data_IF_824069378971
#
_entry.id   IF_824069378971
#
_cell.length_a   1.000
_cell.length_b   1.000
_cell.length_c   1.000
_cell.angle_alpha   90.00
_cell.angle_beta   90.00
_cell.angle_gamma   90.00
#
_symmetry.space_group_name_H-M   'P 1'
#
loop_
_entity.id
_entity.type
_entity.pdbx_description
1 polymer ?
#
# COMPACT_ATOMS: atom_id res chain seq x y z
N UNK A 1 23.80 -57.69 34.58
CA UNK A 1 24.40 -56.27 34.72
C UNK A 1 24.75 -56.28 33.48
N UNK A 2 23.99 -56.37 32.38
CA UNK A 2 24.51 -55.73 31.29
C UNK A 2 23.31 -54.14 30.72
N UNK A 3 21.77 -54.34 31.36
CA UNK A 3 21.45 -53.25 30.81
C UNK A 3 21.32 -52.00 32.16
N UNK A 4 22.20 -52.65 33.15
CA UNK A 4 22.25 -50.95 33.76
C UNK A 4 23.53 -49.87 33.51
N UNK A 5 24.01 -50.46 32.85
CA UNK A 5 25.06 -49.62 31.48
C UNK A 5 25.03 -49.03 30.87
N UNK A 6 24.12 -49.52 30.07
CA UNK A 6 23.03 -48.91 28.76
C UNK A 6 22.51 -47.31 28.98
N UNK A 7 21.64 -47.74 30.38
CA UNK A 7 21.13 -46.39 30.80
C UNK A 7 21.85 -45.64 31.25
N UNK A 8 23.23 -45.53 31.90
CA UNK A 8 23.60 -44.78 32.64
C UNK A 8 24.16 -43.45 31.06
N UNK A 9 24.81 -44.61 30.32
CA UNK A 9 25.25 -43.92 28.77
C UNK A 9 24.56 -42.92 27.62
N UNK A 10 23.25 -42.86 28.12
CA UNK A 10 22.36 -42.09 27.34
C UNK A 10 21.71 -41.18 28.78
N UNK A 11 21.58 -40.83 29.50
CA UNK A 11 21.48 -39.75 30.51
C UNK A 11 22.85 -39.04 30.93
N UNK A 12 23.87 -39.64 30.42
CA UNK A 12 25.24 -38.72 30.52
C UNK A 12 25.08 -37.88 29.13
N UNK A 13 24.77 -38.43 27.91
CA UNK A 13 24.57 -37.34 26.73
C UNK A 13 23.96 -36.51 26.68
N UNK A 14 22.35 -37.03 27.21
CA UNK A 14 21.69 -35.57 26.96
C UNK A 14 21.81 -34.63 28.04
N UNK A 15 22.72 -35.08 29.09
CA UNK A 15 22.67 -33.94 30.16
C UNK A 15 24.16 -33.15 29.76
N UNK A 16 24.90 -33.88 28.70
CA UNK A 16 26.19 -33.12 27.91
C UNK A 16 25.61 -32.28 26.54
N UNK A 17 24.41 -32.51 26.12
CA UNK A 17 23.86 -31.95 24.55
C UNK A 17 22.85 -30.78 25.67
N UNK A 18 22.33 -30.42 26.90
CA UNK A 18 21.80 -29.45 27.43
C UNK A 18 22.26 -28.60 27.81
N UNK A 19 23.85 -28.71 28.00
CA UNK A 19 24.97 -27.75 28.43
C UNK A 19 25.58 -26.92 27.73
N UNK A 20 25.70 -27.62 26.61
CA UNK A 20 26.20 -27.16 25.26
C UNK A 20 25.78 -26.83 24.71
N UNK A 21 24.15 -26.27 24.48
CA UNK A 21 22.78 -25.26 24.20
C UNK A 21 22.83 -24.15 25.27
N UNK A 22 22.76 -24.69 26.54
CA UNK A 22 22.91 -23.19 27.56
C UNK A 22 23.99 -22.71 27.73
N UNK A 23 25.45 -23.20 27.23
CA UNK A 23 26.77 -22.78 27.12
C UNK A 23 26.63 -21.84 26.01
N UNK A 24 25.94 -22.04 24.66
CA UNK A 24 25.75 -21.15 23.40
C UNK A 24 24.78 -20.05 23.72
N UNK A 25 24.00 -20.45 24.38
CA UNK A 25 23.03 -19.06 24.61
C UNK A 25 23.75 -18.21 25.35
N UNK A 26 24.79 -18.26 26.05
CA UNK A 26 24.89 -17.55 27.37
C UNK A 26 25.99 -16.29 26.79
N UNK A 27 26.43 -16.55 25.59
CA UNK A 27 27.89 -16.03 25.26
C UNK A 27 27.55 -14.45 23.93
N UNK A 28 25.97 -15.16 23.69
CA UNK A 28 25.84 -14.09 22.96
C UNK A 28 24.89 -12.61 23.44
N UNK A 29 24.57 -12.37 24.62
CA UNK A 29 23.98 -11.70 25.47
C UNK A 29 24.92 -10.48 26.33
N UNK A 30 26.83 -10.05 25.63
CA UNK A 30 27.65 -9.44 26.45
C UNK A 30 28.34 -8.70 25.18
N UNK A 31 27.64 -8.03 24.08
CA UNK A 31 28.49 -7.61 23.08
C UNK A 31 27.89 -6.53 22.36
N UNK A 32 27.25 -5.68 23.33
CA UNK A 32 25.72 -4.60 22.71
C UNK A 32 26.22 -3.70 23.16
N UNK A 33 27.29 -3.24 23.79
CA UNK A 33 27.90 -1.39 23.74
C UNK A 33 28.70 -1.26 22.91
N UNK A 34 28.79 0.03 23.00
CA UNK A 34 29.87 0.63 21.85
C UNK A 34 29.55 0.27 20.37
N UNK A 35 29.00 0.39 19.62
CA UNK A 35 29.40 1.06 17.95
C UNK A 35 28.42 2.30 18.06
N UNK A 36 29.63 3.20 17.81
CA UNK A 36 28.95 4.86 17.51
C UNK A 36 27.96 4.93 16.54
N UNK A 37 26.89 6.05 16.69
CA UNK A 37 25.84 6.38 16.16
C UNK A 37 26.84 7.13 14.78
N UNK A 38 27.38 6.75 13.65
CA UNK A 38 27.44 6.48 12.36
C UNK A 38 25.82 6.52 11.76
N UNK A 39 25.00 7.26 11.81
CA UNK A 39 23.67 7.27 11.21
C UNK A 39 23.96 8.01 9.92
N UNK A 40 23.90 6.89 9.04
CA UNK A 40 23.95 7.45 7.72
C UNK A 40 22.43 8.39 7.84
N UNK A 41 22.50 9.75 7.54
CA UNK A 41 21.22 10.56 7.30
C UNK A 41 19.82 9.79 6.60
N UNK A 42 18.82 9.36 7.48
CA UNK A 42 17.49 8.65 6.25
C UNK A 42 17.37 9.74 6.08
N UNK A 43 17.21 9.75 4.43
CA UNK A 43 17.48 10.82 3.04
C UNK A 43 15.32 11.16 3.55
N UNK A 44 15.00 11.71 4.49
CA UNK A 44 13.52 12.39 4.85
C UNK A 44 13.29 13.65 3.96
N UNK A 45 11.79 13.98 3.62
CA UNK A 45 11.64 14.75 2.86
C UNK A 45 12.09 16.22 3.88
N UNK A 46 12.52 17.27 3.38
CA UNK A 46 12.45 18.83 3.92
C UNK A 46 11.84 18.91 4.90
N UNK A 47 10.28 18.90 4.14
CA UNK A 47 8.98 18.62 5.19
C UNK A 47 8.67 17.77 6.11
N UNK A 48 9.14 17.04 6.24
CA UNK A 48 9.02 15.83 7.59
C UNK A 48 9.87 16.06 8.29
N UNK A 49 11.41 16.51 8.01
CA UNK A 49 12.40 17.34 8.89
C UNK A 49 11.97 18.73 9.55
N UNK A 50 11.31 19.61 9.12
CA UNK A 50 10.48 20.51 9.67
C UNK A 50 9.44 20.25 10.57
N UNK A 51 8.47 18.97 10.25
CA UNK A 51 7.67 18.65 10.87
C UNK A 51 8.14 18.08 12.35
N UNK A 52 9.21 17.46 12.37
CA UNK A 52 9.95 16.79 13.39
C UNK A 52 10.33 17.58 14.28
N UNK A 53 10.72 19.02 13.80
CA UNK A 53 10.90 20.15 14.36
C UNK A 53 10.24 20.80 15.27
N UNK A 54 8.92 20.96 14.49
CA UNK A 54 7.92 21.63 15.02
C UNK A 54 7.50 20.33 16.12
N UNK A 55 6.92 19.47 16.10
CA UNK A 55 6.97 18.57 17.11
C UNK A 55 8.17 18.21 18.46
N UNK A 56 8.85 18.80 18.13
CA UNK A 56 10.27 18.65 19.12
C UNK A 56 9.40 20.23 19.74
N UNK A 57 9.64 20.92 19.48
CA UNK A 57 8.91 22.50 19.86
C UNK A 57 7.39 22.60 20.69
N UNK A 58 7.12 21.99 20.03
CA UNK A 58 5.44 21.41 20.75
C UNK A 58 5.78 20.55 22.51
N UNK A 59 6.36 19.94 22.04
CA UNK A 59 7.22 18.57 22.96
C UNK A 59 8.00 19.30 24.42
N UNK A 60 8.24 20.40 23.87
CA UNK A 60 9.07 21.48 24.81
C UNK A 60 7.94 22.39 25.58
N UNK A 61 7.19 22.69 24.32
CA UNK A 61 6.03 23.71 25.47
C UNK A 61 5.16 22.55 26.30
N UNK A 62 4.93 21.92 25.63
CA UNK A 62 4.11 20.72 26.42
C UNK A 62 4.64 20.44 28.00
N UNK A 63 5.65 20.13 28.15
CA UNK A 63 6.90 20.42 29.38
C UNK A 63 6.40 21.22 30.19
N UNK A 64 6.54 22.70 30.03
CA UNK A 64 6.50 23.78 30.32
C UNK A 64 5.14 24.75 30.95
N UNK A 65 4.01 24.37 30.00
CA UNK A 65 2.77 24.79 30.18
C UNK A 65 1.26 23.73 30.91
N UNK A 66 1.80 23.11 31.63
CA UNK A 66 1.13 21.65 32.02
C UNK A 66 0.04 22.29 33.27
N UNK A 67 -1.35 21.94 32.58
CA UNK A 67 -2.15 21.38 31.80
C UNK A 67 -2.06 21.93 30.70
N UNK A 68 -1.80 21.60 29.43
CA UNK A 68 -1.81 22.45 27.79
C UNK A 68 -2.65 21.46 26.80
N UNK A 69 -3.81 21.21 26.75
CA UNK A 69 -4.65 20.29 26.25
C UNK A 69 -4.38 20.72 24.59
N UNK A 70 -4.18 22.58 24.64
CA UNK A 70 -4.27 23.02 23.13
C UNK A 70 -2.71 22.70 22.43
N UNK A 71 -1.91 22.64 23.40
CA UNK A 71 -0.60 21.79 22.55
C UNK A 71 -0.67 20.70 21.93
N UNK A 72 -1.18 19.96 22.63
CA UNK A 72 -1.89 18.04 22.73
C UNK A 72 -2.55 18.23 20.98
N UNK A 73 -3.69 19.25 21.22
CA UNK A 73 -4.38 19.67 19.77
C UNK A 73 -3.41 19.72 18.84
N UNK A 74 -2.61 20.57 18.61
CA UNK A 74 -1.56 21.21 17.75
C UNK A 74 -0.88 19.77 17.32
N UNK A 75 -0.43 18.99 18.50
CA UNK A 75 0.39 17.89 17.78
C UNK A 75 0.08 17.20 17.31
N UNK A 76 -1.33 16.91 17.41
CA UNK A 76 -2.66 16.00 16.80
C UNK A 76 -2.41 16.58 14.99
N UNK A 77 -3.10 17.69 14.83
CA UNK A 77 -3.67 18.40 13.96
C UNK A 77 -2.22 18.43 13.22
N UNK A 78 -0.79 19.24 13.55
CA UNK A 78 0.47 18.73 12.59
C UNK A 78 0.67 17.56 11.93
N UNK A 79 0.42 15.76 12.88
CA UNK A 79 0.61 14.97 12.16
C UNK A 79 -0.45 14.58 11.15
N UNK A 80 -1.77 15.17 11.46
CA UNK A 80 -2.94 14.57 10.35
C UNK A 80 -2.78 15.62 8.77
N UNK A 81 -2.42 16.91 9.53
CA UNK A 81 -2.31 17.96 8.72
C UNK A 81 -0.72 17.02 7.06
N UNK A 82 -0.02 16.55 7.68
CA UNK A 82 1.10 16.11 7.03
C UNK A 82 0.51 14.65 6.40
N UNK A 83 -0.01 13.60 7.55
CA UNK A 83 -0.95 12.37 7.03
C UNK A 83 -2.01 12.55 5.61
N UNK A 84 -2.69 13.95 5.62
CA UNK A 84 -3.71 14.15 4.45
C UNK A 84 -2.95 14.87 3.78
N UNK A 85 -2.33 15.45 3.47
CA UNK A 85 -1.19 16.02 2.63
C UNK A 85 -0.80 14.94 1.95
N UNK A 86 0.10 14.24 2.82
CA UNK A 86 0.49 12.68 2.34
C UNK A 86 -0.43 12.17 1.11
N UNK A 87 -1.18 11.85 1.51
CA UNK A 87 -2.28 11.18 0.98
C UNK A 87 -2.90 11.40 -0.16
N UNK A 88 -3.43 13.25 -0.07
CA UNK A 88 -3.59 13.82 -1.67
C UNK A 88 -2.65 14.39 -2.11
N UNK A 89 -1.31 14.23 -2.09
CA UNK A 89 -0.34 14.69 -2.77
C UNK A 89 0.07 13.64 -3.76
N UNK A 90 -0.08 12.92 -3.25
CA UNK A 90 0.84 11.21 -3.94
C UNK A 90 0.15 9.89 -4.68
N UNK A 91 -1.69 9.89 -3.69
CA UNK A 91 -2.30 9.18 -3.97
C UNK A 91 -2.78 9.41 -5.54
N UNK A 92 -3.73 8.08 -5.90
CA UNK A 92 -4.29 8.45 -7.42
C UNK A 92 -5.77 8.79 -7.04
N UNK A 93 -6.29 8.82 -5.87
CA UNK A 93 -7.53 8.77 -5.41
C UNK A 93 -7.88 9.88 -4.91
N UNK A 94 -8.75 10.88 -5.75
CA UNK A 94 -8.98 12.47 -4.94
C UNK A 94 -9.97 12.46 -3.99
N UNK A 95 -9.19 13.03 -2.89
CA UNK A 95 -9.78 12.89 -1.23
C UNK A 95 -11.41 13.24 -1.38
N UNK A 96 -12.09 14.20 -2.68
CA UNK A 96 -13.54 14.25 -2.82
C UNK A 96 -13.88 13.38 -2.66
N UNK A 97 -13.55 12.15 -3.58
CA UNK A 97 -14.26 11.30 -3.79
C UNK A 97 -14.49 10.38 -2.44
N UNK A 98 -13.80 10.40 -1.72
CA UNK A 98 -13.65 9.94 0.14
C UNK A 98 -14.43 10.25 0.80
N UNK A 99 -14.86 11.47 0.66
CA UNK A 99 -15.41 12.72 1.25
C UNK A 99 -17.34 12.24 1.28
N UNK A 100 -17.42 12.66 -0.49
CA UNK A 100 -18.68 12.67 -0.87
C UNK A 100 -19.75 11.34 -0.60
N UNK A 101 -19.25 10.35 -0.22
CA UNK A 101 -19.89 8.87 0.44
C UNK A 101 -20.70 8.70 -0.94
N UNK A 102 -20.52 9.45 -2.15
CA UNK A 102 -21.56 8.90 -3.17
C UNK A 102 -20.45 7.57 -4.24
N UNK A 103 -20.95 6.19 -4.14
CA UNK A 103 -20.43 5.44 -4.70
C UNK A 103 -19.17 5.11 -4.61
N UNK A 104 -18.48 4.05 -4.72
CA UNK A 104 -17.07 3.25 -4.62
C UNK A 104 -16.68 4.02 -5.36
N UNK A 105 -15.47 4.72 -5.44
CA UNK A 105 -14.51 5.25 -6.63
C UNK A 105 -14.56 3.94 -7.48
N UNK A 106 -14.18 4.22 -8.96
CA UNK A 106 -14.05 3.07 -9.89
C UNK A 106 -12.51 2.89 -9.48
N UNK A 107 -12.11 1.74 -8.89
CA UNK A 107 -10.81 1.87 -8.10
C UNK A 107 -10.79 1.15 -6.21
N UNK A 108 -11.97 1.75 -6.06
CA UNK A 108 -12.46 1.40 -4.80
C UNK A 108 -12.01 0.39 -3.68
N UNK A 109 -11.37 -0.44 -4.26
CA UNK A 109 -10.76 -1.83 -3.75
C UNK A 109 -9.33 -1.73 -2.95
N UNK A 110 -9.14 0.28 -3.68
CA UNK A 110 -7.87 0.23 -3.26
C UNK A 110 -7.11 0.55 -1.80
N UNK A 111 -8.10 1.17 -1.33
CA UNK A 111 -7.89 2.43 0.04
C UNK A 111 -8.58 0.98 1.51
N UNK A 112 -8.36 1.05 2.36
CA UNK A 112 -8.79 0.11 3.02
C UNK A 112 -9.62 1.08 3.87
N UNK A 113 -10.25 0.33 4.63
CA UNK A 113 -12.00 0.63 5.16
C UNK A 113 -11.39 1.93 6.51
N UNK A 114 -10.27 0.90 6.93
CA UNK A 114 -9.41 2.02 7.96
C UNK A 114 -8.73 3.37 7.59
N UNK A 115 -8.44 3.33 6.66
CA UNK A 115 -7.83 4.71 6.19
C UNK A 115 -8.53 5.62 5.94
N UNK A 116 -9.80 5.14 4.92
CA UNK A 116 -10.92 5.68 4.72
C UNK A 116 -11.60 6.61 5.81
N UNK A 117 -11.56 5.67 6.61
CA UNK A 117 -12.48 6.33 8.12
C UNK A 117 -11.63 7.23 8.57
N UNK A 118 -10.80 7.17 8.51
CA UNK A 118 -9.48 8.11 9.28
C UNK A 118 -9.62 9.69 8.61
N UNK A 119 -9.18 8.86 7.17
CA UNK A 119 -9.41 10.56 6.57
C UNK A 119 -10.58 11.48 6.35
N UNK A 120 -11.45 10.76 6.48
CA UNK A 120 -12.95 11.41 6.65
C UNK A 120 -13.01 11.88 8.17
N UNK A 121 -12.45 11.21 9.30
CA UNK A 121 -12.62 11.93 10.17
C UNK A 121 -11.73 12.99 10.48
N UNK A 122 -10.69 12.96 10.03
CA UNK A 122 -9.58 13.77 10.18
C UNK A 122 -10.09 15.54 9.74
N UNK A 123 -10.35 15.00 8.43
CA UNK A 123 -11.17 16.00 7.60
C UNK A 123 -12.34 16.97 7.91
N UNK A 124 -13.31 16.13 8.64
CA UNK A 124 -14.39 16.46 9.30
C UNK A 124 -14.69 16.66 10.52
N UNK A 125 -12.70 16.96 10.93
CA UNK A 125 -13.04 17.16 12.58
C UNK A 125 -11.74 18.24 12.79
N UNK A 126 -10.51 17.39 13.33
CA UNK A 126 -9.67 18.41 13.54
C UNK A 126 -8.90 18.80 12.10
N UNK A 127 -9.12 18.92 10.81
CA UNK A 127 -8.08 19.87 9.44
C UNK A 127 -9.89 20.72 8.82
N UNK A 128 -10.99 20.70 9.97
CA UNK A 128 -11.97 21.43 8.89
C UNK A 128 -11.96 23.00 8.10
N UNK A 129 -10.79 23.40 9.20
CA UNK A 129 -10.06 24.67 8.55
C UNK A 129 -9.55 24.58 7.24
N UNK A 130 -8.73 23.13 6.88
CA UNK A 130 -7.97 22.86 5.72
C UNK A 130 -8.76 22.01 4.56
N UNK A 131 -9.66 21.61 5.50
CA UNK A 131 -10.54 20.85 4.16
C UNK A 131 -10.47 21.58 2.34
N UNK A 132 -11.25 23.07 2.69
CA UNK A 132 -10.96 23.29 1.61
C UNK A 132 -9.83 23.63 0.97
N UNK A 133 -8.72 23.98 1.16
CA UNK A 133 -7.55 23.93 0.46
C UNK A 133 -7.12 22.17 0.54
N UNK A 134 -7.32 21.43 0.74
CA UNK A 134 -6.88 19.82 0.79
C UNK A 134 -7.35 19.50 -0.24
N UNK A 135 -9.00 19.88 -0.13
CA UNK A 135 -9.86 19.94 -1.43
C UNK A 135 -9.25 19.97 -2.97
N UNK A 136 -9.01 21.15 -2.68
CA UNK A 136 -8.21 22.37 -3.78
C UNK A 136 -6.82 21.39 -4.80
N UNK A 137 -6.41 20.82 -4.24
CA UNK A 137 -5.18 19.58 -4.59
C UNK A 137 -5.08 18.66 -5.65
N UNK A 138 -4.60 19.24 -6.61
CA UNK A 138 -5.25 18.36 -7.62
C UNK A 138 -4.38 16.85 -7.55
N UNK A 139 -4.40 15.54 -6.93
CA UNK A 139 -3.81 14.47 -7.56
C UNK A 139 -2.47 14.49 -8.15
N UNK A 140 -1.21 14.45 -7.58
CA UNK A 140 0.25 13.85 -8.54
C UNK A 140 -0.02 13.23 -9.75
N UNK A 141 -1.03 12.19 -9.96
CA UNK A 141 -1.38 11.32 -11.61
C UNK A 141 -1.54 12.65 -12.57
N UNK A 142 -2.33 13.65 -12.36
CA UNK A 142 -2.68 14.51 -12.88
C UNK A 142 -2.16 15.76 -13.11
N UNK A 143 -0.80 15.98 -12.44
CA UNK A 143 0.19 17.02 -12.38
C UNK A 143 1.26 16.74 -12.52
N UNK A 144 1.84 15.94 -14.11
CA UNK A 144 3.38 16.08 -14.34
C UNK A 144 3.95 17.49 -14.73
N UNK A 145 4.48 17.87 -13.29
CA UNK A 145 5.66 19.02 -13.39
C UNK A 145 5.68 20.04 -11.82
N UNK A 146 4.97 19.41 -10.83
CA UNK A 146 4.76 20.14 -9.97
C UNK A 146 5.16 19.75 -8.36
N UNK A 147 5.98 19.01 -8.81
CA UNK A 147 6.03 18.26 -6.81
C UNK A 147 7.85 18.77 -6.29
N UNK A 148 7.13 19.91 -5.23
CA UNK A 148 8.19 19.72 -3.60
C UNK A 148 7.45 21.08 -3.15
N UNK A 149 7.45 22.09 -3.70
CA UNK A 149 7.44 23.41 -2.98
C UNK A 149 6.22 23.80 -2.75
N UNK A 150 4.86 22.94 -3.11
CA UNK A 150 3.28 23.41 -2.64
C UNK A 150 3.09 22.99 -0.82
N UNK A 151 3.73 21.75 -0.70
CA UNK A 151 3.84 21.45 0.78
C UNK A 151 4.92 22.49 1.76
N UNK A 152 5.80 22.99 0.85
CA UNK A 152 6.43 23.81 1.82
C UNK A 152 5.91 24.82 2.16
N UNK A 153 5.51 25.68 1.20
CA UNK A 153 4.38 26.85 1.18
C UNK A 153 3.47 26.80 2.13
N UNK A 154 2.55 25.43 2.25
CA UNK A 154 1.45 25.26 2.66
C UNK A 154 1.92 24.85 4.87
N UNK A 155 2.97 24.51 4.67
CA UNK A 155 3.88 24.44 6.37
C UNK A 155 3.74 25.61 6.49
N UNK A 156 4.57 26.59 5.77
CA UNK A 156 4.80 27.84 6.33
C UNK A 156 3.64 28.50 6.78
N UNK A 157 2.42 28.29 6.07
CA UNK A 157 1.47 29.55 5.90
C UNK A 157 0.89 29.07 7.42
N UNK A 158 1.22 28.07 8.04
CA UNK A 158 0.87 27.40 9.49
C UNK A 158 1.39 27.29 10.66
N UNK A 159 2.65 28.09 10.34
CA UNK A 159 3.68 28.31 10.92
C UNK A 159 4.09 29.95 12.04
N UNK A 160 3.05 30.95 11.29
CA UNK A 160 2.66 32.51 11.20
C UNK A 160 1.83 32.63 10.79
N UNK A 161 0.77 32.89 12.27
CA UNK A 161 -0.56 33.59 11.77
C UNK A 161 -0.76 34.89 11.01
N UNK A 162 -0.90 34.87 9.50
CA UNK A 162 -1.33 35.92 8.68
C UNK A 162 -1.37 37.00 9.34
N UNK A 163 -1.24 38.39 9.69
CA UNK A 163 -1.59 39.74 10.26
C UNK A 163 -1.13 40.62 8.64
N UNK A 164 -1.95 40.95 8.46
CA UNK A 164 -1.73 42.07 7.10
C UNK A 164 -1.30 43.31 7.50
N UNK A 165 0.09 43.74 7.41
CA UNK A 165 0.43 45.18 7.79
C UNK A 165 1.89 46.17 8.16
N UNK A 166 2.71 46.68 7.42
CA UNK A 166 3.42 47.43 7.75
C UNK A 166 5.09 47.09 7.67
N UNK A 167 5.96 48.10 7.81
CA UNK A 167 7.32 48.38 6.98
C UNK A 167 7.86 47.53 8.17
N UNK A 168 9.57 46.78 7.41
CA UNK A 168 10.21 46.23 8.65
C UNK A 168 11.40 47.21 9.00
N UNK A 169 11.57 47.37 10.23
CA UNK A 169 12.53 48.14 11.24
C UNK A 169 13.73 46.86 11.30
N UNK A 170 15.06 47.82 11.37
CA UNK A 170 16.37 47.02 10.96
C UNK A 170 16.73 45.52 11.88
N UNK A 171 15.73 45.22 12.48
CA UNK A 171 16.09 44.11 13.94
C UNK A 171 15.81 42.84 12.71
N UNK A 172 15.50 42.70 11.74
CA UNK A 172 15.41 41.48 10.69
C UNK A 172 17.12 41.00 10.43
N UNK A 173 18.09 41.32 10.39
CA UNK A 173 19.59 40.99 10.16
C UNK A 173 19.82 40.17 10.72
N UNK A 174 19.60 39.65 11.85
CA UNK A 174 20.35 38.48 12.65
C UNK A 174 19.03 37.34 11.99
N UNK A 175 18.11 37.07 10.92
CA UNK A 175 17.43 36.21 11.18
C UNK A 175 17.86 35.79 9.48
N UNK A 176 18.71 36.88 8.60
CA UNK A 176 19.29 36.18 7.49
C UNK A 176 20.56 35.16 7.51
N UNK A 177 21.34 35.03 8.37
CA UNK A 177 22.01 33.66 8.82
C UNK A 177 21.42 32.69 9.15
N UNK A 178 20.20 32.42 8.34
CA UNK A 178 19.91 30.88 8.11
C UNK A 178 19.90 30.50 6.74
N UNK A 179 19.87 31.93 6.16
CA UNK A 179 19.53 31.66 4.79
C UNK A 179 20.95 30.97 3.88
N UNK A 180 21.69 30.15 4.56
CA UNK A 180 21.91 28.58 3.78
C UNK A 180 21.58 28.18 2.45
N UNK A 181 22.08 28.37 1.63
CA UNK A 181 21.84 28.02 -0.14
C UNK A 181 21.61 26.64 0.23
N UNK A 182 20.95 25.81 0.58
CA UNK A 182 20.18 24.56 0.72
C UNK A 182 19.64 24.32 -0.80
N UNK A 183 20.47 23.91 -1.82
CA UNK A 183 19.78 23.30 -2.84
C UNK A 183 18.66 23.45 -3.27
N UNK A 184 18.38 23.85 -4.21
CA UNK A 184 16.46 24.15 -4.93
C UNK A 184 17.12 21.88 -5.49
N UNK A 185 16.50 21.30 -5.41
CA UNK A 185 16.65 19.73 -5.80
C UNK A 185 15.63 20.50 -7.15
N UNK A 186 16.37 20.42 -8.15
CA UNK A 186 15.74 20.67 -9.26
C UNK A 186 14.65 19.76 -9.97
N UNK A 187 13.66 20.21 -10.54
CA UNK A 187 12.55 19.61 -11.20
C UNK A 187 13.24 18.31 -11.74
N UNK A 188 13.17 17.39 -11.02
CA UNK A 188 13.55 15.62 -12.02
C UNK A 188 12.18 15.85 -13.21
N UNK A 189 13.42 16.50 -14.11
CA UNK A 189 12.02 16.25 -15.59
C UNK A 189 12.78 14.27 -16.02
N UNK A 190 11.62 13.82 -16.11
CA UNK A 190 11.55 12.57 -17.16
C UNK A 190 12.30 11.75 -17.06
N UNK A 191 12.81 11.23 -15.84
CA UNK A 191 13.96 9.80 -15.64
C UNK A 191 13.06 8.99 -15.14
N UNK A 192 14.04 7.57 -15.18
CA UNK A 192 13.18 6.03 -15.05
C UNK A 192 12.74 6.46 -13.49
N UNK A 193 11.62 5.88 -13.36
CA UNK A 193 10.79 5.65 -12.40
C UNK A 193 9.97 7.21 -11.52
N UNK A 194 9.57 7.64 -12.61
CA UNK A 194 8.81 9.30 -12.22
C UNK A 194 7.98 8.78 -10.96
N UNK A 195 8.07 9.86 -10.21
CA UNK A 195 7.32 9.97 -9.03
C UNK A 195 7.36 8.90 -8.16
N UNK A 196 8.12 7.49 -8.35
CA UNK A 196 8.30 6.40 -6.95
C UNK A 196 8.70 6.79 -6.10
N UNK A 197 10.02 7.33 -6.45
CA UNK A 197 11.13 7.96 -5.29
C UNK A 197 10.47 9.05 -4.66
N UNK A 198 9.87 9.88 -4.83
CA UNK A 198 9.11 11.08 -3.97
C UNK A 198 8.00 10.33 -3.57
N UNK A 199 7.55 9.19 -3.68
CA UNK A 199 6.00 8.28 -2.76
C UNK A 199 7.25 7.65 -1.88
N UNK A 200 8.36 6.57 -2.06
CA UNK A 200 8.74 6.19 -1.21
C UNK A 200 9.73 7.24 0.04
N UNK A 201 10.14 8.05 -0.54
CA UNK A 201 10.60 9.33 0.30
C UNK A 201 9.41 9.72 1.30
N UNK A 202 8.33 10.17 0.80
CA UNK A 202 7.06 11.00 1.58
C UNK A 202 6.65 9.31 2.74
N UNK A 203 6.44 7.98 1.94
CA UNK A 203 6.16 7.07 2.76
C UNK A 203 7.04 7.06 4.03
N UNK A 204 8.53 7.26 3.84
CA UNK A 204 9.28 6.52 4.78
C UNK A 204 9.06 7.61 5.79
N UNK A 205 9.40 9.15 5.39
CA UNK A 205 9.15 10.41 6.08
C UNK A 205 7.96 10.33 7.10
N UNK A 206 6.89 9.82 6.33
CA UNK A 206 5.75 9.94 7.33
C UNK A 206 5.69 8.95 8.18
N UNK A 207 6.26 7.40 7.99
CA UNK A 207 6.32 6.49 8.81
C UNK A 207 7.51 6.51 9.87
N UNK A 208 8.43 7.45 9.58
CA UNK A 208 9.71 7.60 10.58
C UNK A 208 8.87 8.88 11.79
N UNK A 209 8.02 9.38 11.21
CA UNK A 209 7.46 10.56 12.05
C UNK A 209 6.33 9.90 13.28
N UNK A 210 5.86 8.89 12.43
CA UNK A 210 4.95 8.13 13.31
C UNK A 210 5.28 7.40 14.05
N UNK A 211 6.75 6.75 13.53
CA UNK A 211 7.75 6.21 14.51
C UNK A 211 7.95 6.71 16.04
N UNK A 212 8.70 8.20 15.53
CA UNK A 212 8.68 8.75 16.54
C UNK A 212 7.86 9.03 17.59
N UNK A 213 6.57 9.91 17.39
CA UNK A 213 5.54 9.31 17.70
C UNK A 213 5.11 8.10 18.79
N UNK A 214 4.95 7.08 17.97
CA UNK A 214 5.33 6.30 18.98
C UNK A 214 5.96 6.24 20.51
N UNK A 215 6.91 6.30 19.96
CA UNK A 215 8.06 6.59 21.05
C UNK A 215 7.98 7.45 22.00
N UNK A 216 7.33 8.40 21.45
CA UNK A 216 7.26 9.47 22.57
C UNK A 216 5.57 9.28 23.34
N UNK A 217 4.92 8.04 22.81
CA UNK A 217 3.29 8.02 23.45
C UNK A 217 3.32 7.94 24.98
N UNK A 218 4.13 7.12 25.68
CA UNK A 218 4.29 7.36 27.39
C UNK A 218 4.61 8.44 27.86
N UNK A 219 5.35 9.07 27.03
CA UNK A 219 5.85 10.69 27.87
C UNK A 219 4.71 11.57 27.57
N UNK A 220 3.62 11.64 26.55
CA UNK A 220 2.69 12.26 26.44
C UNK A 220 1.70 11.94 27.77
N UNK A 221 1.40 10.38 27.81
CA UNK A 221 0.72 10.09 28.63
C UNK A 221 0.78 10.31 29.70
N UNK A 222 2.09 10.53 30.25
CA UNK A 222 2.50 10.97 31.90
C UNK A 222 2.64 12.41 31.78
N UNK A 223 1.93 13.29 30.66
CA UNK A 223 2.23 15.03 30.86
C UNK A 223 0.47 14.49 30.35
N UNK A 224 -0.36 14.16 30.52
CA UNK A 224 -1.94 14.64 30.21
C UNK A 224 -2.50 14.23 31.63
N UNK A 225 -3.98 14.85 31.90
CA UNK A 225 -4.47 14.51 32.83
C UNK A 225 -5.52 13.22 32.51
N UNK A 226 -5.46 12.05 33.28
CA UNK A 226 -6.19 11.24 33.34
C UNK A 226 -7.61 10.75 32.24
N UNK A 227 -8.41 12.13 32.71
CA UNK A 227 -9.22 12.05 31.44
C UNK A 227 -9.19 12.38 30.18
N UNK A 228 -7.75 12.71 29.90
CA UNK A 228 -7.74 12.97 28.25
C UNK A 228 -6.86 11.83 27.67
N UNK A 229 -6.50 10.89 28.63
CA UNK A 229 -5.62 9.38 27.65
C UNK A 229 -6.52 8.84 26.74
N UNK A 230 -7.86 8.70 26.99
CA UNK A 230 -8.81 8.21 25.92
C UNK A 230 -8.51 8.87 24.36
N UNK A 231 -8.49 10.16 24.35
CA UNK A 231 -8.14 10.61 23.18
C UNK A 231 -6.77 10.62 22.73
N UNK A 232 -5.94 10.66 23.82
CA UNK A 232 -4.41 10.22 23.13
C UNK A 232 -4.32 8.71 22.69
N UNK A 233 -4.87 8.07 23.34
CA UNK A 233 -5.36 6.76 22.85
C UNK A 233 -6.11 6.19 21.71
N UNK A 234 -7.22 7.17 21.52
CA UNK A 234 -7.60 6.83 19.72
C UNK A 234 -6.71 7.80 18.96
N UNK A 235 -5.73 8.88 19.01
CA UNK A 235 -4.94 9.54 17.90
C UNK A 235 -3.99 8.70 18.02
N UNK A 236 -3.32 7.55 18.49
CA UNK A 236 -2.34 6.85 18.16
C UNK A 236 -2.67 5.35 17.35
N UNK A 237 -4.00 4.87 17.87
CA UNK A 237 -4.59 3.45 17.30
C UNK A 237 -5.23 3.94 16.06
N UNK A 238 -5.96 4.95 15.78
CA UNK A 238 -6.63 5.26 14.97
C UNK A 238 -5.84 6.50 13.93
N UNK A 239 -4.94 6.99 14.01
CA UNK A 239 -4.42 8.06 13.03
C UNK A 239 -2.61 7.78 13.00
N UNK A 240 -2.25 7.70 14.14
CA UNK A 240 -0.54 7.42 13.89
C UNK A 240 -0.67 5.95 13.47
N UNK A 241 -1.15 5.08 13.56
CA UNK A 241 -1.02 3.59 12.46
C UNK A 241 -1.79 3.69 11.16
N UNK A 242 -2.57 4.99 11.23
CA UNK A 242 -2.98 4.72 9.36
C UNK A 242 -1.71 5.25 8.91
N UNK A 243 -0.38 5.82 9.33
CA UNK A 243 0.37 6.29 8.23
C UNK A 243 0.79 4.71 7.64
N UNK A 244 0.81 3.72 7.94
CA UNK A 244 1.17 2.36 6.80
C UNK A 244 -0.04 2.28 5.74
N UNK A 245 -1.05 2.68 6.04
CA UNK A 245 -2.35 2.48 5.01
C UNK A 245 -1.90 3.52 4.46
N UNK A 246 -1.51 4.95 3.94
CA UNK A 246 -1.14 5.74 3.54
C UNK A 246 0.21 5.28 2.67
N UNK A 247 0.93 4.78 3.71
CA UNK A 247 2.70 4.61 2.69
C UNK A 247 1.86 3.14 1.70
N UNK A 248 1.28 2.57 2.13
CA UNK A 248 1.02 1.26 1.13
C UNK A 248 -0.17 2.02 -0.25
N UNK A 249 -1.17 2.99 0.35
CA UNK A 249 -2.03 3.12 -0.74
C UNK A 249 -0.96 3.54 -1.62
N UNK A 250 0.25 5.30 -1.20
CA UNK A 250 0.71 6.07 -2.71
C UNK A 250 2.08 4.91 -2.82
N UNK A 251 2.26 3.82 -2.18
CA UNK A 251 3.43 3.31 -3.21
C UNK A 251 2.83 2.23 -4.19
N UNK A 252 1.52 2.19 -3.92
CA UNK A 252 0.69 1.06 -5.05
C UNK A 252 0.50 2.04 -6.25
N UNK A 253 -0.03 3.49 -5.86
CA UNK A 253 -0.29 4.18 -6.92
C UNK A 253 1.03 4.47 -7.98
N UNK A 254 2.33 4.76 -6.72
CA UNK A 254 3.39 4.83 -7.48
C UNK A 254 3.83 3.84 -8.43
N UNK A 255 3.48 2.41 -8.33
CA UNK A 255 3.44 1.35 -8.88
C UNK A 255 2.84 1.16 -10.14
N UNK A 256 1.73 1.79 -10.20
CA UNK A 256 0.76 1.03 -10.92
C UNK A 256 1.09 2.19 -12.45
N UNK A 257 1.46 3.53 -11.74
CA UNK A 257 2.04 4.80 -12.51
C UNK A 257 3.57 4.62 -13.63
N UNK A 258 4.20 3.64 -12.80
CA UNK A 258 5.52 3.37 -13.50
C UNK A 258 5.12 1.70 -14.04
N UNK A 259 4.18 0.87 -13.96
CA UNK A 259 3.89 -0.23 -14.46
C UNK A 259 2.68 -0.24 -15.46
N UNK A 260 2.56 0.31 -16.60
CA UNK A 260 1.48 0.64 -17.25
C UNK A 260 0.64 -0.83 -17.76
N UNK A 261 -0.07 -1.31 -16.84
CA UNK A 261 -0.87 -2.89 -17.60
C UNK A 261 -2.05 -2.55 -18.12
N UNK A 262 -2.68 -1.60 -18.21
CA UNK A 262 -4.31 -1.09 -18.89
C UNK A 262 -4.10 -1.37 -19.91
N UNK A 263 -2.53 -1.70 -21.11
CA UNK A 263 -2.98 -2.27 -22.42
C UNK A 263 -3.20 -3.93 -22.37
N UNK A 264 -2.55 -4.44 -21.68
CA UNK A 264 -2.62 -5.94 -21.10
C UNK A 264 -4.08 -6.55 -21.12
N UNK A 265 -4.81 -5.54 -19.80
CA UNK A 265 -6.26 -5.51 -19.96
C UNK A 265 -7.23 -5.94 -20.76
N UNK A 266 -6.74 -5.14 -22.12
CA UNK A 266 -6.95 -4.78 -23.31
C UNK A 266 -7.09 -6.47 -24.11
N UNK A 267 -5.92 -6.73 -24.65
CA UNK A 267 -4.97 -7.84 -25.24
C UNK A 267 -6.13 -8.92 -24.70
N UNK A 268 -6.02 -9.24 -23.36
CA UNK A 268 -6.74 -10.61 -22.17
C UNK A 268 -8.44 -10.34 -23.11
N UNK A 269 -8.64 -9.25 -22.96
CA UNK A 269 -10.10 -9.29 -22.95
C UNK A 269 -11.05 -9.52 -24.28
N UNK A 270 -9.93 -9.47 -25.12
CA UNK A 270 -9.93 -9.20 -26.84
C UNK A 270 -9.18 -11.00 -27.57
N UNK A 271 -8.77 -11.62 -26.52
CA UNK A 271 -8.36 -13.01 -27.11
C UNK A 271 -9.40 -13.78 -27.31
N UNK A 272 -9.34 -14.28 -28.30
CA UNK A 272 -10.86 -15.65 -28.86
C UNK A 272 -10.65 -16.51 -28.30
N UNK A 273 -10.92 -16.69 -26.70
CA UNK A 273 -11.20 -17.85 -26.08
C UNK A 273 -12.73 -18.38 -26.61
N UNK A 274 -12.70 -18.26 -27.40
CA UNK A 274 -13.47 -19.77 -27.80
C UNK A 274 -13.14 -20.45 -29.47
N UNK A 275 -11.93 -20.83 -29.56
CA UNK A 275 -11.54 -21.42 -30.25
C UNK A 275 -11.66 -23.26 -29.51
N UNK A 276 -11.63 -24.32 -30.78
CA UNK A 276 -11.77 -25.81 -30.41
C UNK A 276 -10.33 -25.89 -30.89
N UNK A 277 -9.50 -25.25 -31.24
CA UNK A 277 -8.00 -25.83 -31.44
C UNK A 277 -7.45 -25.89 -30.47
N UNK A 278 -6.34 -26.39 -29.57
CA UNK A 278 -5.57 -26.09 -28.50
C UNK A 278 -4.56 -25.42 -28.95
N UNK A 279 -4.33 -24.58 -27.91
CA UNK A 279 -3.18 -23.54 -27.83
C UNK A 279 -1.72 -24.37 -28.44
N UNK A 280 -1.18 -23.95 -29.30
CA UNK A 280 -0.22 -24.03 -30.07
C UNK A 280 0.85 -23.21 -28.90
N UNK A 281 1.14 -22.52 -28.23
CA UNK A 281 1.72 -21.31 -27.77
C UNK A 281 0.64 -20.61 -26.43
N UNK A 282 1.33 -19.94 -25.61
CA UNK A 282 1.13 -18.97 -24.99
C UNK A 282 0.36 -17.88 -25.76
N UNK A 283 -0.71 -17.04 -25.21
CA UNK A 283 -1.23 -15.88 -25.90
C UNK A 283 -0.13 -14.70 -25.87
N UNK A 284 -0.38 -13.83 -26.74
CA UNK A 284 0.23 -12.52 -26.89
C UNK A 284 0.59 -11.41 -25.93
N UNK A 285 -0.40 -11.57 -24.99
CA UNK A 285 -0.48 -10.54 -23.55
C UNK A 285 -0.09 -11.02 -22.84
N UNK A 286 0.92 -12.27 -22.51
CA UNK A 286 1.68 -13.05 -21.31
C UNK A 286 3.31 -12.50 -22.06
N UNK A 287 3.57 -12.91 -23.07
CA UNK A 287 4.86 -11.77 -23.88
C UNK A 287 4.45 -10.53 -23.05
N UNK A 288 3.66 -9.53 -23.50
CA UNK A 288 3.72 -8.36 -23.32
C UNK A 288 4.03 -7.96 -21.87
N UNK A 289 3.13 -8.90 -21.13
CA UNK A 289 2.78 -8.53 -19.34
C UNK A 289 4.41 -8.97 -19.20
N UNK A 290 5.19 -9.54 -19.24
CA UNK A 290 6.51 -10.11 -18.90
C UNK A 290 7.15 -9.13 -19.53
N UNK A 291 7.04 -8.45 -20.17
CA UNK A 291 7.83 -7.75 -21.13
C UNK A 291 7.91 -6.37 -20.34
N UNK A 292 6.79 -6.28 -20.19
CA UNK A 292 6.77 -4.52 -19.33
C UNK A 292 7.25 -4.40 -17.86
N UNK A 293 6.98 -6.06 -17.04
CA UNK A 293 8.09 -6.45 -15.96
C UNK A 293 9.28 -6.19 -15.40
N UNK A 294 9.72 -6.89 -16.62
CA UNK A 294 11.41 -7.26 -16.78
C UNK A 294 11.83 -5.79 -17.14
N UNK A 295 10.87 -4.85 -17.87
CA UNK A 295 11.22 -3.01 -17.86
C UNK A 295 11.27 -2.40 -17.14
N UNK A 296 10.54 -2.96 -16.24
CA UNK A 296 10.46 -2.49 -14.82
C UNK A 296 11.50 -2.87 -13.62
N UNK A 297 11.42 -4.00 -13.69
CA UNK A 297 12.62 -4.33 -12.83
C UNK A 297 14.31 -3.70 -13.08
N UNK A 298 14.23 -3.27 -14.41
CA UNK A 298 15.58 -3.06 -15.22
C UNK A 298 15.34 -1.54 -14.57
N UNK A 299 14.24 -0.62 -14.66
CA UNK A 299 14.24 0.81 -14.15
C UNK A 299 14.36 0.81 -12.64
N UNK A 300 13.96 -0.35 -11.84
CA UNK A 300 14.00 -0.01 -10.59
C UNK A 300 15.13 -0.23 -9.73
N UNK A 301 16.23 -1.08 -10.88
CA UNK A 301 17.85 -1.38 -10.77
C UNK A 301 18.76 -0.06 -11.19
N UNK A 302 18.14 0.41 -12.23
CA UNK A 302 18.33 1.67 -12.66
C UNK A 302 18.36 3.38 -11.85
N UNK A 303 17.54 2.98 -10.77
CA UNK A 303 16.83 4.22 -10.27
C UNK A 303 17.98 4.70 -9.36
N UNK A 304 17.69 5.92 -8.47
CA UNK A 304 18.13 6.64 -7.44
C UNK A 304 18.03 4.89 -6.28
N UNK A 305 18.90 4.34 -5.52
CA UNK A 305 18.71 3.64 -4.78
C UNK A 305 17.34 3.34 -3.46
N UNK A 306 16.84 3.20 -3.48
CA UNK A 306 15.57 2.53 -2.61
C UNK A 306 16.12 1.90 -1.76
N UNK A 307 15.47 1.94 -0.53
CA UNK A 307 16.36 1.32 0.76
C UNK A 307 15.48 -0.20 0.26
N UNK A 308 15.96 -1.31 0.80
CA UNK A 308 15.72 -2.64 0.42
C UNK A 308 14.31 -3.06 0.92
N UNK A 309 13.97 -2.43 1.86
CA UNK A 309 12.40 -2.56 2.79
C UNK A 309 11.53 -1.86 1.57
N UNK A 310 11.69 -1.15 1.31
CA UNK A 310 11.16 -0.31 0.42
C UNK A 310 10.82 -0.67 -1.50
N UNK A 311 11.84 -1.51 -1.69
CA UNK A 311 12.26 -2.49 -2.62
C UNK A 311 11.20 -3.41 -2.66
N UNK A 312 11.22 -4.60 -1.64
CA UNK A 312 10.28 -5.66 -1.48
C UNK A 312 9.05 -4.91 -1.42
N UNK A 313 8.31 -3.85 -0.88
CA UNK A 313 7.07 -3.35 -0.73
C UNK A 313 6.59 -3.05 -2.44
N UNK A 314 7.45 -2.45 -2.84
CA UNK A 314 7.24 -2.17 -4.51
C UNK A 314 7.23 -3.10 -5.06
N UNK A 315 7.76 -4.15 -5.05
CA UNK A 315 7.58 -5.81 -5.32
C UNK A 315 6.31 -6.45 -5.56
N UNK A 316 5.73 -6.19 -4.14
CA UNK A 316 4.70 -7.00 -3.40
C UNK A 316 3.54 -5.92 -4.20
N UNK A 317 3.49 -4.56 -4.49
CA UNK A 317 2.50 -4.03 -4.99
C UNK A 317 2.73 -4.10 -6.78
N UNK A 318 3.45 -4.53 -7.59
CA UNK A 318 3.87 -5.07 -8.67
C UNK A 318 3.23 -6.29 -9.04
N UNK A 319 3.46 -7.87 -8.01
CA UNK A 319 3.41 -8.73 -8.06
C UNK A 319 1.71 -9.13 -7.75
N UNK A 320 1.14 -7.94 -7.07
CA UNK A 320 -0.55 -7.70 -7.11
C UNK A 320 -1.02 -6.91 -8.10
N UNK A 321 -0.45 -6.19 -8.61
CA UNK A 321 -1.36 -5.53 -9.83
C UNK A 321 -0.79 -6.39 -10.68
N UNK A 322 -0.14 -7.13 -11.00
CA UNK A 322 -0.32 -8.35 -12.62
C UNK A 322 -1.40 -9.08 -11.86
N UNK A 323 -1.98 -9.73 -10.67
CA UNK A 323 -2.75 -11.11 -10.74
C UNK A 323 -4.30 -9.42 -10.97
N UNK A 324 -4.49 -8.20 -10.25
CA UNK A 324 -5.49 -7.53 -10.54
C UNK A 324 -6.05 -7.48 -11.46
N UNK A 325 -4.68 -7.35 -12.53
CA UNK A 325 -4.66 -7.27 -14.47
C UNK A 325 -5.12 -7.85 -15.09
N UNK A 326 -4.38 -9.47 -14.61
CA UNK A 326 -5.13 -10.98 -14.91
C UNK A 326 -6.63 -11.12 -15.05
N UNK A 327 -7.14 -10.84 -13.69
CA UNK A 327 -8.59 -11.21 -13.37
C UNK A 327 -9.35 -9.96 -14.14
N UNK A 328 -9.14 -8.84 -14.22
CA UNK A 328 -9.91 -7.72 -14.94
C UNK A 328 -9.69 -8.21 -16.05
N UNK A 329 -8.81 -8.64 -17.08
CA UNK A 329 -8.74 -8.91 -18.38
C UNK A 329 -9.58 -9.98 -18.61
N UNK A 330 -9.61 -11.33 -17.87
CA UNK A 330 -10.76 -12.05 -17.83
C UNK A 330 -11.99 -12.07 -17.34
N UNK A 331 -12.63 -11.01 -16.65
CA UNK A 331 -13.47 -10.74 -16.21
C UNK A 331 -14.37 -10.08 -17.49
N UNK A 332 -13.42 -9.21 -18.38
CA UNK A 332 -14.05 -8.48 -19.78
C UNK A 332 -13.94 -9.27 -20.94
N UNK A 333 -13.25 -10.28 -20.98
CA UNK A 333 -13.87 -11.04 -21.91
C UNK A 333 -15.47 -11.63 -22.62
N UNK A 334 -15.33 -10.92 -23.66
CA UNK A 334 -16.81 -11.13 -24.03
C UNK A 334 -17.53 -11.98 -25.10
N UNK A 335 -16.17 -13.27 -25.39
CA UNK A 335 -16.64 -14.37 -26.39
C UNK A 335 -17.12 -15.33 -25.52
N UNK A 336 -17.72 -16.55 -25.78
CA UNK A 336 -17.90 -17.71 -25.53
C UNK A 336 -16.48 -18.48 -25.26
N UNK A 337 -16.46 -18.69 -23.95
CA UNK A 337 -15.15 -19.26 -23.28
C UNK A 337 -15.34 -20.96 -23.22
N UNK A 338 -14.98 -21.44 -24.27
CA UNK A 338 -15.27 -22.45 -24.88
C UNK A 338 -14.10 -23.63 -23.96
N UNK A 339 -14.49 -25.27 -23.55
CA UNK A 339 -13.48 -25.54 -22.39
C UNK A 339 -11.94 -25.57 -22.79
N UNK A 340 -11.68 -25.43 -24.00
CA UNK A 340 -10.30 -25.45 -24.31
C UNK A 340 -10.02 -23.80 -24.36
N UNK A 341 -10.35 -23.08 -24.70
CA UNK A 341 -10.75 -21.74 -24.77
C UNK A 341 -9.75 -21.43 -23.07
N UNK A 342 -10.81 -22.06 -21.84
CA UNK A 342 -10.53 -22.43 -20.56
C UNK A 342 -8.99 -22.93 -19.84
N UNK A 343 -8.93 -23.91 -21.03
CA UNK A 343 -7.56 -24.58 -21.04
C UNK A 343 -6.61 -23.43 -21.51
N UNK A 344 -6.47 -22.39 -22.54
CA UNK A 344 -5.43 -21.49 -22.92
C UNK A 344 -5.64 -20.67 -21.90
N UNK A 345 -6.88 -20.26 -21.22
CA UNK A 345 -6.61 -18.98 -19.79
C UNK A 345 -5.76 -20.16 -18.82
N UNK A 346 -5.45 -21.19 -19.11
CA UNK A 346 -4.83 -21.58 -17.74
C UNK A 346 -3.20 -22.54 -18.37
N UNK A 347 -3.07 -22.24 -19.59
CA UNK A 347 -1.79 -22.31 -20.00
C UNK A 347 -0.79 -21.50 -19.83
N UNK A 348 -1.74 -20.35 -20.31
CA UNK A 348 -1.24 -18.48 -20.33
C UNK A 348 -0.80 -18.40 -18.79
N UNK A 349 -1.53 -18.63 -17.88
CA UNK A 349 -1.14 -18.40 -16.54
C UNK A 349 -0.17 -19.13 -16.28
N UNK A 350 0.02 -20.24 -16.22
CA UNK A 350 0.76 -21.04 -16.44
C UNK A 350 2.38 -20.89 -17.17
N UNK A 351 2.41 -20.36 -17.87
CA UNK A 351 3.35 -19.65 -18.84
C UNK A 351 4.08 -18.27 -18.05
N UNK A 352 2.92 -17.45 -17.93
CA UNK A 352 3.09 -16.12 -17.31
C UNK A 352 3.70 -16.45 -15.67
N UNK A 353 3.21 -17.59 -14.85
CA UNK A 353 4.02 -17.49 -13.80
C UNK A 353 5.46 -17.98 -14.02
N UNK A 354 5.70 -18.95 -14.92
CA UNK A 354 7.07 -19.35 -14.66
C UNK A 354 7.66 -18.40 -15.20
N UNK A 355 8.05 -17.27 -16.32
CA UNK A 355 8.62 -16.64 -16.78
C UNK A 355 8.76 -15.25 -15.42
N UNK A 356 7.56 -15.03 -14.51
CA UNK A 356 7.77 -14.22 -13.67
C UNK A 356 8.32 -14.34 -12.80
N UNK A 357 8.99 -15.95 -12.39
CA UNK A 357 9.32 -15.99 -11.34
C UNK A 357 10.81 -15.85 -11.57
N UNK A 358 11.61 -15.36 -12.64
CA UNK A 358 13.17 -15.54 -13.06
C UNK A 358 12.69 -13.74 -13.08
N UNK A 359 11.90 -13.16 -13.44
CA UNK A 359 12.19 -11.58 -13.23
C UNK A 359 11.92 -11.04 -11.41
N UNK A 360 10.77 -11.90 -10.95
CA UNK A 360 10.74 -11.41 -9.87
C UNK A 360 12.53 -11.66 -8.93
N UNK A 361 12.47 -10.48 -7.97
CA UNK A 361 13.91 -10.61 -7.25
C UNK A 361 14.18 -12.06 -6.50
N UNK A 362 15.44 -12.68 -6.67
CA UNK A 362 15.42 -14.41 -6.16
C UNK A 362 16.09 -13.88 -4.50
N UNK A 363 16.28 -13.25 -4.12
CA UNK A 363 16.88 -12.83 -2.99
C UNK A 363 15.44 -13.17 -1.63
N UNK A 364 14.23 -12.17 -2.09
CA UNK A 364 13.21 -12.42 -1.38
C UNK A 364 12.27 -13.21 -1.53
N UNK A 365 12.58 -14.45 -0.23
CA UNK A 365 11.69 -15.51 -1.04
C UNK A 365 10.17 -15.24 -0.11
N UNK A 366 9.87 -14.06 0.31
CA UNK A 366 8.36 -14.07 0.69
C UNK A 366 7.66 -13.39 -0.69
N UNK A 367 8.42 -12.46 -1.48
CA UNK A 367 7.83 -12.22 -2.87
C UNK A 367 7.39 -12.75 -3.47
N UNK A 368 8.45 -14.57 -3.58
CA UNK A 368 7.76 -15.63 -4.41
C UNK A 368 6.73 -16.50 -4.04
N UNK A 369 6.37 -16.44 -2.35
CA UNK A 369 5.30 -16.76 -1.71
C UNK A 369 3.92 -15.71 -1.88
N UNK A 370 4.42 -14.37 -2.53
CA UNK A 370 3.12 -13.62 -2.52
C UNK A 370 2.59 -13.56 -4.63
N UNK A 371 3.98 -13.74 -5.35
CA UNK A 371 3.55 -14.35 -6.33
C UNK A 371 2.96 -15.37 -6.20
N UNK A 372 2.95 -16.70 -5.65
CA UNK A 372 1.99 -17.81 -5.71
C UNK A 372 1.36 -17.68 -5.30
N UNK A 373 0.65 -17.08 -4.38
CA UNK A 373 -0.76 -16.87 -3.81
C UNK A 373 -1.00 -15.92 -5.23
N UNK A 374 -0.72 -14.89 -6.01
CA UNK A 374 -1.50 -14.49 -6.32
C UNK A 374 -1.94 -15.25 -7.70
N UNK A 375 -0.93 -15.62 -8.33
CA UNK A 375 -0.96 -16.89 -9.46
C UNK A 375 -2.32 -17.98 -9.06
N UNK A 376 -2.70 -18.44 -7.95
CA UNK A 376 -3.36 -19.08 -7.45
C UNK A 376 -4.34 -18.62 -7.07
N UNK A 377 -4.77 -17.10 -6.72
CA UNK A 377 -5.92 -16.82 -6.76
C UNK A 377 -6.71 -16.17 -8.37
N UNK A 378 -5.96 -16.14 -9.39
CA UNK A 378 -6.43 -16.09 -10.60
C UNK A 378 -6.52 -17.46 -11.21
N UNK A 379 -5.65 -18.51 -10.95
CA UNK A 379 -6.49 -19.79 -10.93
C UNK A 379 -7.33 -20.17 -10.25
N UNK A 380 -7.87 -20.18 -8.66
CA UNK A 380 -9.19 -19.74 -8.54
C UNK A 380 -10.38 -19.36 -9.34
N UNK A 381 -9.83 -18.07 -9.93
CA UNK A 381 -11.14 -17.91 -10.44
C UNK A 381 -11.21 -18.52 -11.96
N UNK A 382 -10.10 -19.08 -12.91
CA UNK A 382 -10.47 -19.39 -13.80
C UNK A 382 -11.09 -20.99 -13.57
N UNK A 383 -10.63 -21.49 -12.61
CA UNK A 383 -11.20 -22.85 -12.34
C UNK A 383 -12.88 -22.69 -12.11
N UNK A 384 -13.40 -21.41 -11.54
CA UNK A 384 -14.67 -21.53 -11.32
C UNK A 384 -15.65 -21.43 -12.43
N UNK A 385 -15.20 -20.76 -13.57
CA UNK A 385 -16.20 -21.35 -14.61
C UNK A 385 -16.41 -22.79 -15.37
N UNK A 386 -15.67 -23.20 -14.08
CA UNK A 386 -16.34 -25.08 -14.54
C UNK A 386 -17.52 -25.09 -13.54
N UNK A 387 -18.26 -24.05 -13.06
CA UNK A 387 -19.40 -24.13 -11.99
C UNK A 387 -20.66 -24.63 -12.56
N UNK A 388 -21.26 -25.75 -12.34
CA UNK A 388 -22.45 -26.40 -13.25
C UNK A 388 -23.93 -25.42 -13.09
N UNK A 389 -23.96 -25.01 -11.46
CA UNK A 389 -25.15 -24.37 -11.31
C UNK A 389 -24.78 -23.00 -10.31
N UNK A 390 -26.13 -22.58 -10.57
CA UNK A 390 -25.82 -20.67 -9.62
C UNK A 390 -25.79 -21.15 -8.32
N UNK A 391 -26.29 -22.22 -7.71
CA UNK A 391 -26.36 -22.26 -6.16
C UNK A 391 -24.69 -22.72 -5.83
N UNK A 392 -24.07 -23.43 -6.88
CA UNK A 392 -22.60 -23.68 -6.36
C UNK A 392 -22.13 -22.37 -7.11
N UNK A 393 -22.05 -21.63 -8.02
CA UNK A 393 -21.53 -20.39 -7.81
C UNK A 393 -21.77 -19.30 -6.91
N UNK A 394 -23.10 -19.32 -6.33
CA UNK A 394 -22.94 -18.73 -5.17
C UNK A 394 -22.45 -18.93 -3.56
N UNK A 395 -22.28 -20.53 -3.75
CA UNK A 395 -21.55 -20.64 -2.28
C UNK A 395 -19.91 -20.81 -2.50
N UNK A 396 -19.57 -20.62 -4.24
CA UNK A 396 -18.10 -20.25 -4.24
C UNK A 396 -18.07 -18.83 -4.21
N UNK A 397 -18.91 -17.75 -4.39
CA UNK A 397 -18.75 -16.03 -4.17
C UNK A 397 -19.22 -16.11 -2.51
N UNK A 398 -19.47 -16.69 -1.77
CA UNK A 398 -19.98 -16.67 -0.08
C UNK A 398 -18.03 -17.01 0.51
N UNK A 399 -17.47 -18.36 -0.36
CA UNK A 399 -16.45 -18.97 0.24
C UNK A 399 -15.11 -17.82 -0.50
N UNK A 400 -15.14 -16.79 -1.70
CA UNK A 400 -14.19 -15.74 -1.99
C UNK A 400 -14.65 -14.28 -2.47
N UNK A 401 -14.74 -14.24 -1.18
CA UNK A 401 -14.69 -12.32 -0.60
C UNK A 401 -14.43 -11.57 -1.64
N UNK A 402 -13.14 -11.93 -2.13
CA UNK A 402 -11.91 -11.20 -2.28
C UNK A 402 -12.47 -10.93 -3.51
N UNK A 403 -13.00 -11.51 -4.69
CA UNK A 403 -13.54 -10.99 -5.80
C UNK A 403 -14.54 -10.03 -5.73
N UNK A 404 -14.76 -8.70 -6.41
CA UNK A 404 -15.27 -8.15 -7.17
C UNK A 404 -16.85 -8.41 -7.00
N UNK A 405 -18.37 -7.91 -7.25
CA UNK A 405 -18.95 -7.96 -7.28
C UNK A 405 -19.03 -8.09 -8.86
N UNK A 406 -18.58 -7.37 -10.03
CA UNK A 406 -18.29 -7.25 -11.33
C UNK A 406 -17.77 -8.49 -11.87
N UNK A 407 -16.31 -9.32 -11.23
CA UNK A 407 -15.91 -10.13 -11.52
C UNK A 407 -16.77 -11.35 -11.54
N UNK A 408 -17.55 -11.57 -10.54
CA UNK A 408 -18.81 -12.47 -10.15
C UNK A 408 -20.30 -12.66 -10.99
N UNK A 409 -20.45 -11.31 -11.15
CA UNK A 409 -21.65 -11.13 -12.66
C UNK A 409 -21.00 -11.48 -13.59
N UNK A 410 -19.63 -11.67 -13.97
CA UNK A 410 -19.01 -11.93 -15.34
C UNK A 410 -18.68 -13.47 -15.14
N UNK A 411 -18.42 -14.02 -14.33
CA UNK A 411 -17.86 -15.08 -14.02
C UNK A 411 -19.70 -16.07 -14.38
N UNK A 412 -20.73 -15.14 -13.90
CA UNK A 412 -21.91 -15.77 -14.00
C UNK A 412 -22.68 -15.79 -15.41
N UNK A 413 -22.24 -14.74 -16.40
CA UNK A 413 -22.64 -14.17 -17.85
C UNK A 413 -21.57 -15.40 -18.70
N UNK A 414 -20.53 -15.21 -18.30
CA UNK A 414 -19.35 -16.42 -18.66
C UNK A 414 -19.66 -17.72 -18.68
N UNK A 415 -20.22 -18.44 -17.67
CA UNK A 415 -21.03 -20.17 -17.04
C UNK A 415 -22.21 -20.27 -18.01
N UNK A 416 -23.45 -19.20 -17.86
CA UNK A 416 -24.42 -19.40 -18.70
C UNK A 416 -24.28 -19.36 -20.53
N UNK A 417 -22.95 -18.66 -21.17
CA UNK A 417 -23.18 -19.02 -22.41
C UNK A 417 -22.19 -20.13 -22.94
N UNK A 418 -21.42 -20.17 -22.00
CA UNK A 418 -20.77 -22.10 -21.80
C UNK A 418 -21.61 -23.09 -22.02
N UNK A 419 -22.24 -23.48 -21.22
CA UNK A 419 -23.85 -24.17 -20.95
C UNK A 419 -24.54 -24.24 -22.23
N UNK A 420 -24.83 -22.68 -23.06
CA UNK A 420 -25.39 -22.54 -24.14
C UNK A 420 -26.79 -22.43 -23.65
N UNK A 421 -26.89 -21.71 -22.62
CA UNK A 421 -28.25 -21.25 -21.83
C UNK A 421 -29.42 -20.93 -22.58
N UNK A 422 -30.51 -20.90 -22.79
CA UNK A 422 -31.35 -20.43 -23.92
C UNK A 422 -31.36 -18.86 -23.18
N UNK A 423 -31.41 -17.79 -23.98
CA UNK A 423 -32.48 -16.78 -23.59
C UNK A 423 -32.87 -16.34 -22.27
N UNK A 424 -34.17 -17.11 -22.17
CA UNK A 424 -34.50 -17.11 -21.10
C UNK A 424 -33.97 -17.94 -19.78
N UNK A 425 -33.56 -18.81 -19.98
CA UNK A 425 -32.71 -19.36 -18.89
C UNK A 425 -31.86 -19.05 -18.34
N UNK A 426 -30.70 -17.84 -18.98
CA UNK A 426 -29.79 -17.10 -19.17
C UNK A 426 -30.12 -16.17 -18.14
N UNK A 427 -30.98 -15.28 -18.84
CA UNK A 427 -31.90 -14.22 -18.20
C UNK A 427 -32.30 -13.96 -16.59
N UNK A 428 -33.00 -16.10 -16.52
CA UNK A 428 -33.23 -16.17 -14.89
C UNK A 428 -31.95 -16.36 -14.22
N UNK A 429 -30.94 -17.49 -15.15
CA UNK A 429 -29.78 -17.52 -14.20
C UNK A 429 -28.89 -16.49 -13.75
N UNK A 430 -28.88 -15.14 -14.46
CA UNK A 430 -28.18 -13.99 -13.96
C UNK A 430 -29.14 -13.48 -13.19
N UNK A 431 -30.31 -13.10 -13.16
CA UNK A 431 -30.71 -12.67 -12.18
C UNK A 431 -31.18 -13.00 -10.91
N UNK A 432 -30.92 -14.74 -10.91
CA UNK A 432 -31.04 -14.92 -9.55
C UNK A 432 -29.84 -14.86 -8.97
N UNK A 433 -28.34 -14.90 -9.94
CA UNK A 433 -27.41 -14.69 -9.11
C UNK A 433 -26.80 -12.77 -8.46
N UNK A 434 -27.85 -11.97 -9.05
CA UNK A 434 -28.04 -10.79 -8.80
C UNK A 434 -28.49 -10.83 -7.27
N UNK A 435 -29.87 -11.37 -7.53
CA UNK A 435 -30.64 -11.46 -6.17
C UNK A 435 -29.91 -12.16 -4.83
N UNK A 436 -28.89 -13.39 -5.76
CA UNK A 436 -28.01 -13.34 -4.74
C UNK A 436 -27.08 -12.75 -3.46
N UNK A 437 -26.32 -12.38 -4.73
CA UNK A 437 -25.58 -11.18 -4.17
C UNK A 437 -25.71 -9.88 -3.54
N UNK A 438 -27.02 -9.87 -3.74
CA UNK A 438 -27.84 -8.16 -3.28
C UNK A 438 -28.03 -8.72 -1.53
N UNK A 439 -28.60 -9.61 -1.24
CA UNK A 439 -28.91 -10.50 0.17
C UNK A 439 -28.20 -10.48 0.86
N UNK A 440 -26.85 -10.17 0.76
CA UNK A 440 -25.28 -11.21 1.56
C UNK A 440 -25.52 -12.11 2.41
N UNK A 441 -24.33 -12.99 2.97
CA UNK A 441 -24.53 -13.91 4.04
C UNK A 441 -25.66 -13.70 4.78
N UNK A 442 -26.34 -14.35 4.82
CA UNK A 442 -27.32 -14.77 6.59
C UNK A 442 -26.48 -15.11 7.26
#
# INVERSE_FOLDING_TARGET
MTQQQQQQGKDSNEQSALKSQQSTAAVNLSSTSNQGASGKSRGLALSAVRVLRWLREYGELFRALYPAPAVLSGVFELFELLLASTFTAFSDVPLSTLLDNTAPPAGAGEISHRLQGTLVRVCNQSLLRFRGQLMSQKPAAVAAGTGSNALMQQLRKTSMGQNPSQNPSPEVAADRAFSGDIGRPAPLQGGPLQGLLERATAAESLCAIAAELRAARGAMLSHVPLSEHPVVEAFFSRTVEASVDVSECILRAGVRMNLPLAPVIQKIAGEDYSSEDPPEQASEWVDDLCTRLAAFKDRLAQGASLPDATVVQVWRHAVASVGETMLEGFARVKCRCSAIGRNTMSVDLQEAMHTLKSIVPQQHADLHVALDSTMRHVDTYIKAFFLPTAEELHRWTQAHPQYRPAQHMALATAIADFQGMRKKDRANFIAAMEALLANGPE
#
